data_IF_634990816931
#
_entry.id   IF_634990816931
#
_cell.length_a   1.000
_cell.length_b   1.000
_cell.length_c   1.000
_cell.angle_alpha   90.00
_cell.angle_beta   90.00
_cell.angle_gamma   90.00
#
_symmetry.space_group_name_H-M   'P 1'
#
loop_
_entity.id
_entity.type
_entity.pdbx_description
1 polymer ?
#
# COMPACT_ATOMS: atom_id res chain seq x y z
N UNK A 1 -16.37 -4.12 59.37
CA UNK A 1 -14.98 -3.93 58.75
C UNK A 1 -14.66 -4.18 57.65
N UNK A 2 -14.74 -5.86 57.52
CA UNK A 2 -13.39 -7.04 56.70
C UNK A 2 -14.95 -7.00 55.38
N UNK A 3 -16.34 -6.79 56.08
CA UNK A 3 -17.20 -7.07 54.25
C UNK A 3 -16.83 -6.17 53.48
N UNK A 4 -16.68 -4.30 53.88
CA UNK A 4 -15.83 -3.60 53.33
C UNK A 4 -15.00 -3.88 52.46
N UNK A 5 -13.84 -4.21 52.65
CA UNK A 5 -12.68 -4.50 52.24
C UNK A 5 -12.63 -5.48 50.99
N UNK A 6 -13.58 -6.76 51.79
CA UNK A 6 -13.50 -8.13 50.26
C UNK A 6 -14.38 -7.41 48.77
N UNK A 7 -15.50 -6.06 49.07
CA UNK A 7 -15.91 -6.04 48.23
C UNK A 7 -14.96 -4.76 47.46
N UNK A 8 -14.16 -3.89 48.09
CA UNK A 8 -13.32 -3.19 46.80
C UNK A 8 -12.19 -4.33 46.84
N UNK A 9 -11.67 -5.09 47.09
CA UNK A 9 -10.78 -6.06 46.47
C UNK A 9 -11.26 -6.89 45.12
N UNK A 10 -12.53 -7.33 45.08
CA UNK A 10 -12.98 -7.52 44.59
C UNK A 10 -13.33 -6.90 43.11
N UNK A 11 -14.14 -5.58 43.37
CA UNK A 11 -14.23 -4.56 42.43
C UNK A 11 -13.32 -4.05 41.80
N UNK A 12 -11.42 -4.50 42.32
CA UNK A 12 -10.74 -3.95 41.70
C UNK A 12 -10.11 -4.69 40.87
N UNK A 13 -10.67 -6.16 41.25
CA UNK A 13 -9.86 -7.37 40.06
C UNK A 13 -10.94 -7.48 39.05
N UNK A 14 -11.86 -6.86 38.96
CA UNK A 14 -12.44 -6.79 37.35
C UNK A 14 -12.54 -5.50 36.79
N UNK A 15 -12.02 -4.69 37.42
CA UNK A 15 -11.19 -3.94 36.76
C UNK A 15 -10.04 -3.59 35.98
N UNK A 16 -9.49 -4.79 36.37
CA UNK A 16 -8.00 -5.63 35.57
C UNK A 16 -8.22 -6.27 34.78
N UNK A 17 -9.23 -6.78 34.06
CA UNK A 17 -10.18 -7.51 33.00
C UNK A 17 -10.10 -7.18 31.63
N UNK A 18 -9.19 -5.70 31.73
CA UNK A 18 -9.74 -5.34 30.09
C UNK A 18 -8.54 -4.31 29.48
N UNK A 19 -7.82 -5.11 29.48
CA UNK A 19 -6.55 -4.82 27.97
C UNK A 19 -6.11 -5.77 27.40
N UNK A 20 -7.23 -6.26 26.51
CA UNK A 20 -6.92 -6.75 25.27
C UNK A 20 -6.00 -5.83 24.44
N UNK A 21 -5.11 -6.72 24.74
CA UNK A 21 -3.73 -5.84 23.42
C UNK A 21 -4.36 -6.53 22.12
N UNK A 22 -5.75 -5.77 21.79
CA UNK A 22 -5.68 -5.96 20.35
C UNK A 22 -4.28 -5.42 20.04
N UNK A 23 -3.42 -6.41 18.81
CA UNK A 23 -2.74 -6.39 17.73
C UNK A 23 -3.18 -5.51 16.84
N UNK A 24 -2.99 -4.00 16.66
CA UNK A 24 -3.53 -3.43 16.03
C UNK A 24 -2.55 -3.83 14.85
N UNK A 25 -3.19 -4.09 13.81
CA UNK A 25 -2.31 -4.22 12.68
C UNK A 25 -2.46 -2.59 11.61
N UNK A 26 -1.02 -1.48 11.30
CA UNK A 26 -0.66 -0.64 11.15
C UNK A 26 -1.75 -0.92 9.95
N UNK A 27 -2.46 0.35 9.82
CA UNK A 27 -3.40 0.51 8.41
C UNK A 27 -2.53 1.73 7.70
N UNK A 28 -2.38 1.93 6.53
CA UNK A 28 -2.31 2.96 5.52
C UNK A 28 -3.19 4.43 5.92
N UNK A 29 -2.34 5.25 5.82
CA UNK A 29 -3.40 7.05 6.11
C UNK A 29 -2.96 7.91 5.59
N UNK A 30 -3.77 8.38 5.19
CA UNK A 30 -3.58 10.17 4.52
C UNK A 30 -2.70 10.86 5.69
N UNK A 31 -1.25 11.02 4.67
CA UNK A 31 -0.34 11.94 5.72
C UNK A 31 -0.49 13.54 4.74
N UNK A 32 -1.04 14.43 5.33
CA UNK A 32 -1.22 15.81 4.89
C UNK A 32 0.45 16.57 5.24
N UNK A 33 1.13 16.29 6.20
CA UNK A 33 2.32 16.90 6.81
C UNK A 33 3.43 16.11 6.06
N UNK A 34 3.14 15.10 5.32
CA UNK A 34 4.65 14.25 4.88
C UNK A 34 5.01 15.80 3.53
N UNK A 35 6.56 15.51 3.79
CA UNK A 35 7.20 16.20 3.14
C UNK A 35 8.54 15.62 2.04
N UNK A 36 8.44 15.73 0.90
CA UNK A 36 9.49 15.30 -0.01
C UNK A 36 11.03 16.15 0.44
N UNK A 37 11.61 15.42 0.98
CA UNK A 37 13.13 16.05 1.45
C UNK A 37 14.24 15.86 0.12
N UNK A 38 14.40 17.01 -0.66
CA UNK A 38 14.82 16.24 -2.33
C UNK A 38 16.09 16.45 -2.13
N UNK A 39 16.73 15.38 -2.09
CA UNK A 39 18.32 15.36 -1.86
C UNK A 39 18.79 14.60 -3.18
N UNK A 40 19.53 15.64 -4.03
CA UNK A 40 20.11 15.03 -5.50
C UNK A 40 20.86 14.55 -4.93
N UNK A 41 21.59 13.29 -5.04
CA UNK A 41 22.29 12.22 -4.94
C UNK A 41 22.49 11.34 -6.24
N UNK A 42 23.58 11.78 -6.80
CA UNK A 42 24.24 10.68 -7.63
C UNK A 42 24.26 9.57 -6.74
N UNK A 43 23.39 8.42 -7.53
CA UNK A 43 22.90 7.07 -6.83
C UNK A 43 23.98 6.57 -5.82
N UNK A 44 23.74 6.27 -5.16
CA UNK A 44 24.39 4.97 -4.37
C UNK A 44 23.89 3.96 -3.71
N UNK A 45 22.18 3.46 -4.35
CA UNK A 45 21.92 2.12 -4.19
C UNK A 45 20.69 2.12 -4.88
N UNK A 46 20.05 0.87 -5.72
CA UNK A 46 19.33 0.56 -6.39
C UNK A 46 18.53 -0.60 -5.43
N UNK A 47 17.07 -0.43 -5.66
CA UNK A 47 15.79 -0.63 -4.92
C UNK A 47 14.78 -1.61 -6.05
N UNK A 48 14.89 -2.53 -5.61
CA UNK A 48 13.62 -3.41 -6.56
C UNK A 48 12.34 -2.92 -5.90
N UNK A 49 11.55 -1.83 -6.59
CA UNK A 49 10.03 -1.54 -6.09
C UNK A 49 8.71 -2.13 -6.42
N UNK A 50 7.78 -3.78 -6.29
CA UNK A 50 7.30 -4.07 -6.64
C UNK A 50 5.51 -3.61 -6.14
N UNK A 51 4.86 -3.40 -7.17
CA UNK A 51 3.71 -2.28 -6.96
C UNK A 51 2.73 -3.53 -7.49
N UNK A 52 1.70 -3.93 -6.56
CA UNK A 52 0.67 -5.15 -7.04
C UNK A 52 -0.38 -3.60 -7.03
N UNK A 53 -1.40 -4.08 -8.46
CA UNK A 53 -2.70 -3.04 -8.08
C UNK A 53 -4.00 -4.77 -7.94
N UNK A 54 -5.02 -3.68 -6.79
CA UNK A 54 -5.95 -4.62 -7.12
C UNK A 54 -6.58 -5.12 -8.04
N UNK A 55 -7.35 -6.12 -8.53
CA UNK A 55 -8.83 -6.72 -9.18
C UNK A 55 -9.60 -5.81 -9.08
N UNK A 56 -9.75 -4.44 -8.10
CA UNK A 56 -11.06 -3.71 -7.70
C UNK A 56 -10.50 -2.74 -8.15
N UNK A 57 -9.20 -2.50 -9.06
CA UNK A 57 -8.86 -1.01 -9.40
C UNK A 57 -9.70 -0.48 -10.97
N UNK A 58 -9.49 0.49 -10.99
CA UNK A 58 -9.75 1.30 -12.05
C UNK A 58 -9.68 0.26 -13.47
N UNK A 59 -10.21 0.07 -14.34
CA UNK A 59 -9.84 -0.27 -15.85
C UNK A 59 -9.05 1.07 -16.54
N UNK A 60 -9.46 1.94 -16.17
CA UNK A 60 -8.51 2.77 -16.97
C UNK A 60 -7.26 3.58 -16.82
N UNK A 61 -6.62 3.65 -15.24
CA UNK A 61 -5.31 3.00 -14.92
C UNK A 61 -4.56 4.73 -15.60
N UNK A 62 -5.40 5.45 -15.72
CA UNK A 62 -4.31 7.28 -16.41
C UNK A 62 -3.81 7.73 -15.55
N UNK A 63 -4.13 7.45 -14.28
CA UNK A 63 -3.28 8.43 -13.06
C UNK A 63 -2.21 7.94 -12.89
N UNK A 64 -1.18 9.24 -12.35
CA UNK A 64 0.04 9.38 -12.30
C UNK A 64 0.18 8.76 -10.65
N UNK A 65 1.14 7.78 -10.44
CA UNK A 65 1.24 7.37 -9.22
C UNK A 65 2.90 7.21 -9.07
N UNK A 66 3.40 8.22 -8.02
CA UNK A 66 4.54 8.16 -7.41
C UNK A 66 4.98 7.71 -5.99
N UNK A 67 5.73 7.45 -5.38
CA UNK A 67 5.90 6.55 -4.88
C UNK A 67 7.68 7.36 -3.68
N UNK A 68 7.26 7.38 -2.12
CA UNK A 68 8.20 7.99 -1.38
C UNK A 68 8.04 6.58 -0.59
N UNK A 69 9.55 6.22 0.20
CA UNK A 69 9.98 5.31 1.32
C UNK A 69 11.31 5.73 1.46
N UNK A 70 11.36 5.19 3.03
CA UNK A 70 12.73 5.15 3.78
C UNK A 70 12.60 4.90 5.70
N UNK A 71 14.12 5.23 5.68
CA UNK A 71 13.82 4.09 6.94
C UNK A 71 14.42 5.71 8.21
N UNK A 72 14.52 5.49 9.19
CA UNK A 72 14.01 5.97 10.70
C UNK A 72 15.60 6.99 11.03
N UNK A 73 16.26 6.46 9.67
CA UNK A 73 17.65 8.30 9.92
C UNK A 73 17.50 8.48 9.07
N UNK A 74 16.58 9.00 8.25
CA UNK A 74 15.96 9.97 7.73
C UNK A 74 16.46 9.63 5.98
N UNK A 75 17.00 8.66 5.62
CA UNK A 75 17.44 8.44 4.34
C UNK A 75 15.45 8.17 3.48
N UNK A 76 15.32 8.76 2.34
CA UNK A 76 14.59 8.86 1.83
C UNK A 76 14.95 8.43 0.55
N UNK A 77 14.00 7.70 -0.44
CA UNK A 77 14.22 7.48 -1.71
C UNK A 77 12.61 8.06 -2.35
N UNK A 78 12.74 8.53 -3.46
CA UNK A 78 11.40 8.94 -4.10
C UNK A 78 11.53 8.59 -5.66
N UNK A 79 10.51 8.71 -6.28
CA UNK A 79 10.41 8.28 -7.51
C UNK A 79 9.31 8.70 -8.44
N UNK A 80 8.99 9.93 -9.03
CA UNK A 80 8.55 10.87 -9.68
C UNK A 80 7.38 9.67 -10.88
N UNK A 81 6.43 9.72 -10.98
CA UNK A 81 5.70 9.12 -12.11
C UNK A 81 6.37 7.78 -12.79
N UNK A 82 6.09 6.97 -12.02
CA UNK A 82 5.74 5.08 -12.21
C UNK A 82 5.28 4.90 -13.78
N UNK A 83 5.72 4.74 -14.08
CA UNK A 83 4.87 3.69 -15.56
C UNK A 83 4.63 5.19 -16.26
N UNK A 84 4.24 4.94 -17.67
CA UNK A 84 3.33 6.15 -18.38
C UNK A 84 2.11 5.96 -17.81
N UNK A 85 1.30 7.05 -17.67
CA UNK A 85 -0.34 6.91 -17.47
C UNK A 85 -0.95 6.11 -18.95
N UNK A 86 -0.66 6.07 -19.76
CA UNK A 86 -0.99 6.06 -21.31
C UNK A 86 -0.94 4.46 -21.41
N UNK A 87 0.12 3.78 -20.57
CA UNK A 87 0.47 2.45 -20.82
C UNK A 87 -0.21 0.92 -20.24
N UNK A 88 -1.42 1.83 -19.17
CA UNK A 88 -2.11 0.65 -18.42
C UNK A 88 -1.18 -0.52 -17.52
N UNK A 89 -0.17 0.01 -17.33
CA UNK A 89 0.74 -0.02 -16.12
C UNK A 89 -0.15 -0.97 -14.45
N UNK A 90 -0.43 0.29 -14.30
CA UNK A 90 -1.48 0.02 -12.97
C UNK A 90 -2.98 -0.37 -13.32
N UNK A 91 -3.11 -0.95 -14.34
CA UNK A 91 -5.03 -1.27 -14.51
C UNK A 91 -4.81 -2.61 -13.67
N UNK A 92 -6.36 -3.22 -13.51
CA UNK A 92 -6.60 -4.39 -12.49
C UNK A 92 -5.86 -5.96 -12.70
N UNK A 93 -5.28 -6.17 -11.72
CA UNK A 93 -4.65 -7.19 -11.10
C UNK A 93 -3.32 -7.37 -11.84
N UNK A 94 -2.77 -5.86 -11.90
CA UNK A 94 -1.49 -5.89 -12.69
C UNK A 94 -0.33 -6.34 -11.06
N UNK A 95 0.45 -6.71 -11.91
CA UNK A 95 1.92 -6.40 -10.94
C UNK A 95 3.28 -5.75 -11.61
N UNK A 96 3.78 -4.82 -10.89
CA UNK A 96 4.56 -3.95 -12.03
C UNK A 96 6.41 -3.78 -11.29
N UNK A 97 7.26 -3.84 -11.28
CA UNK A 97 8.17 -3.90 -10.84
C UNK A 97 9.65 -2.63 -11.64
N UNK A 98 9.73 -1.87 -10.93
CA UNK A 98 10.25 -0.52 -11.16
C UNK A 98 11.86 -0.61 -10.18
N UNK A 99 12.93 -0.51 -11.38
CA UNK A 99 14.41 -0.29 -10.68
C UNK A 99 14.29 1.49 -10.33
N UNK A 100 14.45 1.70 -8.43
CA UNK A 100 14.20 2.92 -8.26
C UNK A 100 15.99 3.64 -7.50
N UNK A 101 16.81 4.53 -7.83
CA UNK A 101 17.93 4.70 -7.50
C UNK A 101 17.78 5.71 -6.20
N UNK A 102 18.81 5.75 -4.95
CA UNK A 102 18.86 6.61 -4.21
C UNK A 102 19.88 6.35 -3.07
N UNK A 103 19.42 6.89 -1.98
CA UNK A 103 20.06 6.71 -0.74
C UNK A 103 20.06 5.63 -0.07
N UNK A 104 20.89 5.10 0.15
CA UNK A 104 21.61 3.37 0.97
C UNK A 104 20.17 3.96 2.51
N UNK A 105 19.38 3.12 2.00
CA UNK A 105 17.94 3.18 3.55
C UNK A 105 18.25 0.91 3.79
N UNK A 106 18.32 1.10 5.53
CA UNK A 106 18.81 -0.37 6.08
C UNK A 106 17.45 -0.77 6.14
N UNK A 107 16.73 0.12 7.20
CA UNK A 107 15.65 -1.00 7.75
C UNK A 107 14.26 0.16 7.24
N UNK A 108 13.91 -0.26 6.34
CA UNK A 108 12.71 0.80 5.26
C UNK A 108 11.59 0.26 6.35
N UNK A 109 11.30 1.23 6.74
CA UNK A 109 10.31 1.81 7.45
C UNK A 109 8.98 2.39 7.49
N UNK A 110 9.48 3.34 6.29
CA UNK A 110 7.87 3.77 5.52
C UNK A 110 7.69 3.73 4.19
N UNK A 111 6.24 3.87 3.87
CA UNK A 111 6.44 3.87 2.55
C UNK A 111 5.06 4.53 2.16
N UNK A 112 5.30 5.56 1.22
CA UNK A 112 4.02 6.21 0.77
C UNK A 112 3.72 6.26 -0.56
N UNK A 113 2.65 6.52 -1.19
CA UNK A 113 2.04 6.64 -2.45
C UNK A 113 1.41 7.90 -2.56
N UNK A 114 1.48 8.18 -4.12
CA UNK A 114 1.08 9.38 -4.39
C UNK A 114 0.43 9.53 -5.65
N UNK A 115 -1.10 10.13 -5.86
CA UNK A 115 -1.57 9.53 -6.98
C UNK A 115 -2.20 10.99 -6.92
N UNK A 116 -2.19 11.26 -8.54
CA UNK A 116 -2.88 12.14 -9.31
C UNK A 116 -3.53 11.64 -10.70
N UNK A 117 -4.71 11.67 -10.55
CA UNK A 117 -5.78 11.25 -11.65
C UNK A 117 -6.78 11.70 -11.18
N UNK A 118 -8.09 11.12 -12.02
CA UNK A 118 -9.47 10.89 -12.32
C UNK A 118 -9.75 9.66 -11.63
N UNK A 119 -9.15 8.56 -11.73
CA UNK A 119 -9.43 7.53 -11.35
C UNK A 119 -9.20 6.92 -10.41
N UNK A 120 -10.25 5.54 -9.82
CA UNK A 120 -10.06 5.03 -8.82
C UNK A 120 -9.27 4.19 -8.13
N UNK A 121 -7.53 4.29 -8.53
CA UNK A 121 -6.93 3.40 -7.85
C UNK A 121 -6.35 3.13 -7.09
N UNK A 122 -6.15 1.73 -6.73
CA UNK A 122 -5.98 0.52 -5.64
C UNK A 122 -5.24 -0.33 -5.38
N UNK A 123 -3.99 0.24 -4.77
CA UNK A 123 -2.81 -0.72 -4.68
C UNK A 123 -3.41 -2.06 -3.72
N UNK A 124 -2.57 -2.93 -3.83
CA UNK A 124 -2.78 -4.42 -3.20
C UNK A 124 -1.77 -4.21 -1.60
N UNK A 125 -0.15 -3.84 -2.53
CA UNK A 125 0.69 -4.25 -1.76
C UNK A 125 1.80 -3.58 -2.50
N UNK A 126 2.85 -2.73 -1.70
CA UNK A 126 4.07 -2.56 -2.48
C UNK A 126 5.37 -3.22 -1.39
N UNK A 127 6.03 -4.05 -2.60
CA UNK A 127 6.99 -4.39 -1.74
C UNK A 127 8.46 -3.83 -2.48
N UNK A 128 9.53 -3.80 -1.19
CA UNK A 128 10.83 -3.34 -1.70
C UNK A 128 12.04 -3.92 -1.21
N UNK A 129 12.43 -4.45 -2.36
CA UNK A 129 13.81 -5.19 -2.49
C UNK A 129 15.08 -4.26 -2.56
N UNK A 130 16.12 -4.59 -1.91
CA UNK A 130 17.46 -3.61 -2.46
C UNK A 130 18.02 -2.73 -1.31
N UNK A 131 19.00 -2.06 -1.85
CA UNK A 131 19.68 -0.70 -1.21
C UNK A 131 20.37 -1.31 0.47
N UNK A 132 20.65 -2.30 0.14
CA UNK A 132 21.25 -3.41 1.78
C UNK A 132 20.04 -3.41 3.18
N UNK A 133 18.68 -3.27 2.36
CA UNK A 133 17.83 -3.65 3.20
C UNK A 133 17.41 -4.91 2.96
N UNK A 134 16.53 -5.26 4.13
CA UNK A 134 15.79 -6.69 3.67
C UNK A 134 14.89 -6.73 2.91
N UNK A 135 13.85 -7.18 2.13
CA UNK A 135 12.76 -7.13 1.83
C UNK A 135 11.74 -6.82 2.41
N UNK A 136 10.95 -5.79 2.84
CA UNK A 136 9.54 -5.17 3.23
C UNK A 136 8.77 -5.31 2.02
N UNK A 137 7.53 -5.49 2.92
CA UNK A 137 6.29 -5.48 2.42
C UNK A 137 5.02 -4.62 3.31
N UNK A 138 4.42 -3.58 2.15
CA UNK A 138 3.58 -2.98 3.08
C UNK A 138 2.27 -3.58 1.92
N UNK A 139 1.24 -3.73 2.84
CA UNK A 139 -0.24 -3.86 2.33
C UNK A 139 -1.46 -2.91 2.76
N UNK A 140 -1.46 -2.44 1.52
CA UNK A 140 -2.47 -1.49 1.07
C UNK A 140 -4.07 -1.80 1.05
N UNK A 141 -4.42 -3.26 1.15
CA UNK A 141 -5.72 -3.48 1.39
C UNK A 141 -6.50 -3.41 0.29
N UNK A 142 -6.16 -2.82 -1.02
CA UNK A 142 -7.13 -2.40 -1.87
C UNK A 142 -7.52 -1.52 -1.57
N UNK A 143 -7.28 -0.38 -1.00
CA UNK A 143 -7.92 0.75 -0.44
C UNK A 143 -7.83 1.67 -1.43
N UNK A 144 -8.99 2.61 -1.60
CA UNK A 144 -8.49 3.59 -2.55
C UNK A 144 -7.42 4.74 -2.56
N UNK A 145 -6.59 5.58 -3.28
CA UNK A 145 -5.75 6.04 -2.89
C UNK A 145 -6.36 7.73 -3.30
N UNK A 146 -6.41 8.53 -2.46
CA UNK A 146 -6.93 9.84 -2.33
C UNK A 146 -5.63 10.37 -3.39
N UNK A 147 -6.86 11.50 -3.84
CA UNK A 147 -6.29 12.14 -5.34
C UNK A 147 -5.13 13.40 -4.62
N UNK A 148 -4.28 13.65 -5.05
CA UNK A 148 -2.82 14.64 -4.71
C UNK A 148 -3.11 14.86 -3.02
N UNK A 149 -2.74 13.49 -2.76
CA UNK A 149 -2.68 13.30 -1.03
C UNK A 149 -1.50 12.29 -0.71
N UNK A 150 -0.21 12.54 0.16
CA UNK A 150 0.59 11.18 0.04
C UNK A 150 -0.35 10.22 1.49
N UNK A 151 -0.29 8.89 0.71
CA UNK A 151 -1.28 7.91 1.86
C UNK A 151 -0.21 6.55 1.80
N UNK A 152 -0.30 6.14 2.79
CA UNK A 152 0.77 4.97 3.34
C UNK A 152 1.14 4.71 4.50
N UNK A 153 2.33 4.49 4.91
CA UNK A 153 2.50 3.55 6.68
C UNK A 153 3.54 4.82 6.66
N UNK A 154 3.58 4.76 8.06
CA UNK A 154 4.97 5.33 8.86
C UNK A 154 5.52 4.93 10.22
N UNK A 155 5.68 3.72 10.40
CA UNK A 155 6.35 2.65 11.28
C UNK A 155 8.12 2.55 11.86
N UNK A 156 8.05 3.81 11.44
CA UNK A 156 9.55 3.52 12.31
C UNK A 156 10.03 4.24 13.56
N UNK A 157 8.45 4.34 14.50
CA UNK A 157 8.58 4.80 15.82
C UNK A 157 8.00 3.21 16.34
N UNK A 158 7.58 2.23 15.33
CA UNK A 158 7.68 0.86 16.35
C UNK A 158 8.55 -0.19 16.09
N UNK A 159 8.59 -0.72 17.05
CA UNK A 159 9.57 -2.20 17.15
C UNK A 159 9.26 -3.23 15.72
N UNK A 160 9.57 -3.30 15.07
CA UNK A 160 9.56 -3.86 13.80
C UNK A 160 9.53 -5.34 14.00
N UNK A 161 8.53 -6.68 14.26
CA UNK A 161 8.76 -7.71 13.63
C UNK A 161 8.64 -8.05 12.07
N UNK A 162 9.52 -8.62 11.76
CA UNK A 162 9.71 -8.65 10.14
C UNK A 162 8.71 -9.53 9.74
N UNK A 163 7.74 -9.49 8.59
CA UNK A 163 6.99 -9.85 8.29
C UNK A 163 7.30 -11.71 8.17
N UNK A 164 6.44 -12.33 8.69
CA UNK A 164 6.58 -13.88 8.52
C UNK A 164 7.14 -14.13 6.91
N UNK A 165 7.76 -14.73 6.56
CA UNK A 165 8.69 -14.85 4.88
C UNK A 165 7.15 -15.96 4.42
N UNK A 166 6.74 -15.09 3.11
CA UNK A 166 5.49 -16.16 2.51
C UNK A 166 5.79 -17.53 2.39
N UNK A 167 4.78 -18.09 3.29
CA UNK A 167 4.21 -19.45 3.71
C UNK A 167 3.94 -20.20 2.53
N UNK A 168 4.59 -20.10 1.07
CA UNK A 168 4.82 -20.69 -0.18
C UNK A 168 6.09 -20.22 -0.70
N UNK A 169 7.17 -21.03 -0.92
CA UNK A 169 8.48 -21.18 -1.69
C UNK A 169 8.22 -20.40 -3.04
N UNK A 170 8.43 -19.49 -3.52
CA UNK A 170 7.97 -18.80 -5.21
C UNK A 170 7.83 -20.26 -5.69
N UNK A 171 7.18 -20.46 -6.55
CA UNK A 171 6.96 -21.25 -7.49
C UNK A 171 8.27 -21.77 -8.70
N UNK A 172 8.79 -22.61 -8.58
CA UNK A 172 9.98 -23.45 -9.26
C UNK A 172 9.97 -22.68 -10.61
N UNK A 173 10.86 -21.97 -11.20
CA UNK A 173 10.93 -21.44 -12.52
C UNK A 173 10.33 -22.37 -13.54
N UNK A 174 9.83 -21.72 -14.40
CA UNK A 174 8.71 -22.66 -15.72
C UNK A 174 10.33 -23.76 -16.16
N UNK A 175 10.22 -25.24 -15.56
CA UNK A 175 11.25 -25.78 -16.32
C UNK A 175 11.37 -25.98 -18.00
N UNK A 176 11.99 -25.04 -18.03
CA UNK A 176 12.23 -24.95 -20.08
C UNK A 176 12.76 -25.92 -20.48
N UNK A 177 12.31 -26.59 -21.34
CA UNK A 177 12.67 -27.80 -21.93
C UNK A 177 13.99 -27.56 -22.32
N UNK A 178 15.06 -28.41 -22.26
CA UNK A 178 16.43 -28.95 -22.08
C UNK A 178 16.77 -28.38 -23.79
N UNK A 179 17.97 -27.04 -23.95
CA UNK A 179 17.72 -26.66 -24.73
C UNK A 179 17.93 -27.78 -25.79
N UNK A 180 18.13 -28.09 -26.80
CA UNK A 180 18.57 -29.06 -28.04
C UNK A 180 20.09 -28.81 -27.84
N UNK A 181 20.79 -30.08 -27.65
CA UNK A 181 22.12 -30.19 -27.49
C UNK A 181 22.53 -30.06 -28.67
N UNK A 182 22.19 -29.79 -29.97
CA UNK A 182 23.25 -29.34 -31.10
C UNK A 182 22.93 -28.07 -31.40
N UNK A 183 22.64 -27.41 -30.79
CA UNK A 183 22.68 -25.81 -31.06
C UNK A 183 24.76 -25.41 -30.99
N UNK A 184 24.94 -25.13 -32.33
CA UNK A 184 26.34 -24.80 -32.40
C UNK A 184 26.89 -23.42 -31.16
N UNK A 185 27.81 -23.37 -30.78
CA UNK A 185 28.24 -22.41 -29.41
C UNK A 185 27.87 -20.97 -30.32
N UNK A 186 26.83 -19.84 -29.60
CA UNK A 186 27.08 -18.86 -30.10
C UNK A 186 28.35 -18.22 -30.68
N UNK A 187 28.52 -17.52 -31.83
CA UNK A 187 29.73 -16.70 -32.37
C UNK A 187 29.99 -16.24 -31.69
N UNK A 188 31.41 -15.81 -31.05
CA UNK A 188 32.29 -14.84 -30.09
C UNK A 188 31.97 -13.44 -30.65
N UNK A 189 31.79 -12.40 -29.42
CA UNK A 189 31.46 -11.35 -29.97
C UNK A 189 32.72 -10.43 -30.05
N UNK A 190 32.35 -9.69 -31.49
CA UNK A 190 33.18 -9.34 -32.09
C UNK A 190 34.44 -8.02 -31.05
N UNK A 191 35.74 -7.90 -31.50
CA UNK A 191 36.25 -7.22 -30.34
C UNK A 191 35.45 -5.66 -30.28
N UNK A 192 35.79 -5.56 -29.08
CA UNK A 192 35.40 -4.39 -28.45
C UNK A 192 36.52 -2.95 -29.36
N UNK A 193 35.41 -2.73 -30.96
CA UNK A 193 35.97 -1.59 -31.74
C UNK A 193 36.52 -0.61 -30.88
N UNK A 194 37.47 -0.13 -31.19
CA UNK A 194 38.19 1.15 -30.72
C UNK A 194 36.98 2.11 -30.77
N UNK A 195 36.75 3.07 -29.39
CA UNK A 195 36.00 4.09 -29.40
C UNK A 195 35.97 5.09 -30.43
N UNK A 196 35.52 5.88 -31.30
CA UNK A 196 35.90 6.91 -32.13
C UNK A 196 36.17 7.89 -31.43
N UNK A 197 37.36 8.85 -31.61
CA UNK A 197 37.77 10.13 -31.40
C UNK A 197 36.61 11.08 -30.59
N UNK A 198 36.61 11.78 -29.66
CA UNK A 198 35.06 12.45 -29.68
C UNK A 198 35.12 13.52 -31.10
N UNK A 199 33.91 13.94 -31.23
CA UNK A 199 33.72 14.90 -32.16
C UNK A 199 34.06 15.56 -32.27
N UNK A 200 35.08 16.96 -32.25
CA UNK A 200 35.31 18.52 -32.39
C UNK A 200 33.85 19.18 -32.10
N UNK A 201 34.06 19.83 -30.98
CA UNK A 201 33.08 21.00 -31.08
C UNK A 201 32.88 21.87 -32.32
N UNK A 202 31.25 21.32 -32.67
CA UNK A 202 31.03 22.17 -33.80
C UNK A 202 30.19 23.51 -32.72
N UNK A 203 30.52 24.55 -33.50
CA UNK A 203 29.48 25.77 -32.59
C UNK A 203 28.18 26.19 -32.72
N UNK A 204 27.69 26.24 -31.50
CA UNK A 204 26.57 26.37 -31.34
C UNK A 204 25.33 26.48 -32.71
N UNK A 205 24.73 26.05 -33.25
CA UNK A 205 23.66 26.89 -33.73
C UNK A 205 23.07 28.10 -33.47
N UNK A 206 22.84 29.16 -34.32
CA UNK A 206 22.44 30.36 -34.28
C UNK A 206 21.05 29.63 -33.67
N UNK A 207 20.57 30.96 -32.52
CA UNK A 207 19.06 30.72 -32.11
C UNK A 207 17.79 30.49 -33.31
N UNK A 208 17.19 29.97 -33.07
CA UNK A 208 16.29 30.07 -34.24
C UNK A 208 15.01 30.89 -33.58
N UNK A 209 14.62 31.39 -34.63
CA UNK A 209 13.30 32.50 -34.61
C UNK A 209 12.21 32.07 -33.48
N UNK A 210 11.52 32.78 -32.93
CA UNK A 210 10.72 32.39 -31.94
C UNK A 210 9.30 32.01 -33.00
N UNK A 211 8.69 31.08 -32.13
CA UNK A 211 7.91 30.18 -32.82
C UNK A 211 6.14 31.32 -33.04
N UNK A 212 5.91 31.34 -34.18
CA UNK A 212 4.61 32.11 -34.49
C UNK A 212 3.33 31.71 -33.37
N UNK A 213 2.62 32.76 -32.89
CA UNK A 213 1.95 32.93 -32.00
C UNK A 213 0.94 32.22 -32.07
N UNK A 214 0.45 31.57 -31.38
CA UNK A 214 -0.94 30.26 -31.29
C UNK A 214 -2.12 30.79 -31.91
N UNK A 215 -2.95 30.35 -32.97
CA UNK A 215 -4.03 30.89 -33.44
C UNK A 215 -4.72 30.85 -31.74
N UNK A 216 -5.95 31.69 -32.43
CA UNK A 216 -7.28 31.98 -31.28
C UNK A 216 -7.88 30.77 -31.07
N UNK A 217 -8.40 30.30 -30.04
CA UNK A 217 -8.85 29.39 -29.86
C UNK A 217 -10.68 28.91 -30.38
N UNK A 218 -10.74 28.24 -30.95
CA UNK A 218 -12.29 27.72 -31.49
C UNK A 218 -13.88 28.14 -30.68
N UNK A 219 -14.38 28.38 -31.29
CA UNK A 219 -16.09 29.14 -29.93
C UNK A 219 -16.13 27.59 -29.82
N UNK A 220 -16.16 27.23 -28.37
CA UNK A 220 -16.87 26.62 -26.91
C UNK A 220 -18.10 26.31 -27.77
N UNK A 221 -18.38 24.19 -27.70
CA UNK A 221 -19.74 24.18 -28.19
C UNK A 221 -20.83 24.32 -27.83
N UNK A 222 -22.07 24.09 -28.33
CA UNK A 222 -23.00 24.21 -28.05
C UNK A 222 -23.12 23.32 -26.19
N UNK A 223 -24.00 23.46 -25.37
CA UNK A 223 -24.63 22.50 -23.98
C UNK A 223 -25.05 21.46 -24.67
N UNK A 224 -25.23 20.40 -24.07
CA UNK A 224 -25.95 18.84 -24.34
C UNK A 224 -27.38 19.01 -24.12
N UNK A 225 -28.07 18.58 -25.05
CA UNK A 225 -29.22 18.24 -24.37
C UNK A 225 -29.45 17.96 -23.13
N UNK A 226 -30.86 18.09 -22.23
CA UNK A 226 -30.72 18.06 -20.44
C UNK A 226 -30.79 16.02 -20.90
N UNK A 227 -30.33 15.42 -19.91
CA UNK A 227 -30.33 13.94 -20.11
C UNK A 227 -31.81 13.56 -19.50
N UNK A 228 -32.64 12.84 -19.98
CA UNK A 228 -33.46 12.06 -19.50
C UNK A 228 -33.53 11.42 -17.97
N UNK A 229 -34.46 12.07 -17.21
CA UNK A 229 -34.86 11.07 -15.98
C UNK A 229 -34.51 9.68 -15.77
N UNK A 230 -33.38 8.93 -15.01
CA UNK A 230 -33.27 7.90 -14.96
C UNK A 230 -34.44 7.10 -14.26
N UNK A 231 -35.03 5.79 -14.62
CA UNK A 231 -36.12 4.89 -14.52
C UNK A 231 -36.12 4.48 -12.71
N UNK A 232 -36.99 4.62 -11.67
CA UNK A 232 -37.10 4.47 -10.76
C UNK A 232 -36.39 3.14 -10.33
N UNK A 233 -35.23 3.26 -9.01
CA UNK A 233 -34.54 2.18 -8.99
C UNK A 233 -35.83 1.32 -8.37
N UNK A 234 -35.51 -0.28 -8.26
CA UNK A 234 -36.64 -1.38 -8.15
C UNK A 234 -36.62 -1.26 -6.37
N UNK A 235 -37.74 -1.24 -5.77
CA UNK A 235 -37.26 -1.87 -4.08
C UNK A 235 -36.36 -2.37 -3.76
N UNK A 236 -35.42 -2.19 -2.41
CA UNK A 236 -34.66 -2.75 -2.24
C UNK A 236 -35.42 -4.56 -1.32
N UNK A 237 -34.59 -6.00 -1.47
CA UNK A 237 -35.01 -6.64 -1.19
C UNK A 237 -35.55 -6.60 0.21
N UNK A 238 -36.16 -7.42 0.63
CA UNK A 238 -36.93 -7.83 2.52
C UNK A 238 -35.87 -8.13 3.10
N UNK A 239 -35.39 -8.06 4.59
CA UNK A 239 -34.69 -8.10 4.89
C UNK A 239 -34.53 -9.71 4.92
N UNK A 240 -33.53 -10.47 5.40
CA UNK A 240 -33.36 -11.94 5.93
C UNK A 240 -34.17 -11.75 7.07
N UNK A 241 -34.76 -12.89 7.63
CA UNK A 241 -35.43 -13.59 8.98
C UNK A 241 -33.97 -13.22 9.92
N UNK A 242 -33.88 -13.03 11.25
CA UNK A 242 -32.70 -13.13 12.15
C UNK A 242 -32.41 -14.31 12.25
N UNK A 243 -31.57 -14.39 12.81
CA UNK A 243 -30.83 -15.93 13.35
C UNK A 243 -31.63 -16.57 14.13
N UNK A 244 -31.63 -17.38 14.49
CA UNK A 244 -32.32 -18.38 15.48
C UNK A 244 -30.95 -17.92 17.12
N UNK A 245 -30.92 -17.79 18.14
CA UNK A 245 -30.17 -17.30 19.31
C UNK A 245 -29.01 -18.60 19.08
N UNK A 246 -27.75 -17.94 18.99
CA UNK A 246 -27.06 -19.10 19.12
C UNK A 246 -26.87 -19.37 20.51
N UNK A 247 -26.42 -21.02 20.60
CA UNK A 247 -26.44 -21.31 22.04
C UNK A 247 -25.27 -20.81 22.91
N UNK A 248 -24.49 -20.30 22.71
CA UNK A 248 -23.37 -19.43 23.30
C UNK A 248 -24.12 -18.00 24.43
N UNK A 249 -25.05 -17.55 23.68
CA UNK A 249 -25.86 -16.73 24.42
C UNK A 249 -26.28 -17.32 26.08
N UNK A 250 -27.02 -18.87 25.97
CA UNK A 250 -27.78 -19.13 27.12
C UNK A 250 -26.73 -19.65 27.97
N UNK A 251 -25.24 -20.20 27.71
CA UNK A 251 -23.82 -20.29 28.99
C UNK A 251 -23.80 -19.04 29.74
N UNK A 252 -23.34 -18.03 29.13
CA UNK A 252 -23.20 -16.58 29.56
C UNK A 252 -23.85 -16.15 30.53
N UNK A 253 -25.09 -15.88 30.16
CA UNK A 253 -26.14 -15.38 31.70
C UNK A 253 -26.69 -16.63 32.55
N UNK A 254 -26.44 -18.13 32.36
CA UNK A 254 -26.62 -19.18 33.20
C UNK A 254 -25.50 -19.14 34.25
N UNK A 255 -23.91 -18.94 33.81
CA UNK A 255 -22.53 -18.59 34.51
C UNK A 255 -23.02 -16.74 35.59
N UNK A 256 -23.61 -15.98 34.91
CA UNK A 256 -23.44 -14.80 35.95
C UNK A 256 -25.00 -15.05 36.76
N UNK A 257 -25.99 -15.97 36.55
CA UNK A 257 -26.85 -16.12 37.41
C UNK A 257 -26.23 -17.09 39.07
N UNK A 258 -25.27 -17.78 38.25
CA UNK A 258 -24.69 -18.95 39.24
C UNK A 258 -23.72 -18.11 40.36
N UNK A 259 -23.04 -17.36 39.67
CA UNK A 259 -21.86 -16.07 40.21
C UNK A 259 -22.78 -15.37 41.36
N UNK A 260 -24.15 -14.86 41.08
CA UNK A 260 -24.59 -13.89 41.78
C UNK A 260 -24.94 -14.60 43.17
N UNK A 261 -25.86 -16.00 42.75
CA UNK A 261 -26.54 -16.63 43.40
C UNK A 261 -25.15 -17.54 44.96
N UNK A 262 -24.29 -17.31 43.84
CA UNK A 262 -23.17 -17.76 45.29
C UNK A 262 -22.52 -16.53 45.82
N UNK A 263 -22.27 -15.23 45.44
CA UNK A 263 -22.04 -14.26 46.12
C UNK A 263 -23.16 -14.05 47.05
N UNK A 264 -24.41 -14.11 47.10
CA UNK A 264 -25.24 -13.68 47.52
C UNK A 264 -25.68 -14.78 48.96
N UNK A 265 -25.09 -16.22 48.45
CA UNK A 265 -25.46 -17.11 49.49
C UNK A 265 -23.93 -16.93 50.74
N UNK A 266 -23.14 -16.54 50.01
CA UNK A 266 -21.90 -15.79 50.82
C UNK A 266 -21.51 -15.03 51.84
N UNK A 267 -22.80 -13.75 51.28
CA UNK A 267 -23.64 -12.54 52.52
C UNK A 267 -24.07 -12.95 53.42
N UNK A 268 -25.05 -14.13 52.97
CA UNK A 268 -25.80 -14.42 54.01
C UNK A 268 -25.19 -15.11 55.33
N UNK A 269 -24.52 -15.94 54.85
CA UNK A 269 -23.40 -16.99 55.70
C UNK A 269 -22.96 -16.50 56.96
N UNK A 270 -22.53 -15.21 56.37
CA UNK A 270 -21.57 -13.80 57.29
C UNK A 270 -22.32 -13.53 58.42
N UNK A 271 -23.40 -13.49 58.39
CA UNK A 271 -24.84 -12.78 59.46
C UNK A 271 -25.13 -13.27 59.96
#
# INVERSE_FOLDING_TARGET
MMRALFILLFSASIFNLSQANILRTPLPKPDESFTLIYIQNEAKCSYLVTINTSCYSSILARDHISIAFGDASGNQIYAEGLGEPQTGRFGPCSSNTYEINGTCAKNICYAYIYRTGPDDWKPESVEIDGGKSNPVTFYYNSTSVPNNLWYGFNLCNYPFSPSPPPSSPPPPPPRFPPFPQNSPPPPSPPPPSRSPPPPSRRPPPPPSPPPPSPPPPPPSPPPPPPHSPPPPSPPPPSPPPPPPPSSARRYTWACFVAIIGLVFNALISLH
#
